data_IF_683463266684
#
_entry.id   IF_683463266684
#
_cell.length_a   1.000
_cell.length_b   1.000
_cell.length_c   1.000
_cell.angle_alpha   90.00
_cell.angle_beta   90.00
_cell.angle_gamma   90.00
#
_symmetry.space_group_name_H-M   'P 1'
#
loop_
_entity.id
_entity.type
_entity.pdbx_description
1 polymer ?
#
# COMPACT_ATOMS: atom_id res chain seq x y z
N UNK A 1 -0.56 7.34 -13.42
CA UNK A 1 0.23 7.04 -12.14
C UNK A 1 -0.97 7.22 -11.20
N UNK A 2 -1.27 5.96 -10.72
CA UNK A 2 -2.68 6.29 -9.45
C UNK A 2 -2.12 6.82 -8.61
N UNK A 3 -2.65 7.59 -7.54
CA UNK A 3 -2.62 7.94 -6.32
C UNK A 3 -3.74 7.72 -5.34
N UNK A 4 -3.39 7.07 -4.40
CA UNK A 4 -4.56 6.62 -3.13
C UNK A 4 -4.29 8.20 -2.88
N UNK A 5 -5.95 8.10 -2.21
CA UNK A 5 -6.39 9.16 -1.15
C UNK A 5 -6.65 8.65 0.18
N UNK A 6 -7.00 7.59 0.48
CA UNK A 6 -7.02 7.01 1.70
C UNK A 6 -6.46 5.78 1.84
N UNK A 7 -6.23 5.40 3.29
CA UNK A 7 -6.01 3.81 3.28
C UNK A 7 -6.61 3.58 4.88
N UNK A 8 -7.63 2.71 4.15
CA UNK A 8 -8.32 1.87 4.95
C UNK A 8 -7.81 0.59 6.17
N UNK A 9 -8.09 0.10 7.12
CA UNK A 9 -8.16 -1.28 8.11
C UNK A 9 -9.26 -2.12 7.32
N UNK A 10 -9.17 -3.14 6.62
CA UNK A 10 -10.37 -4.18 6.35
C UNK A 10 -10.13 -4.95 6.88
N UNK A 11 -9.58 -5.61 8.03
CA UNK A 11 -9.45 -6.44 8.58
C UNK A 11 -8.34 -6.18 9.64
N UNK A 12 -8.74 -6.54 11.44
CA UNK A 12 -7.66 -6.04 12.11
C UNK A 12 -6.00 -6.39 12.12
N UNK A 13 -5.47 -5.28 11.55
CA UNK A 13 -3.57 -5.71 11.36
C UNK A 13 -3.72 -5.69 9.36
N UNK A 14 -4.61 -5.62 8.81
CA UNK A 14 -5.16 -5.44 7.59
C UNK A 14 -5.58 -4.32 6.68
N UNK A 15 -4.29 -3.77 6.11
CA UNK A 15 -4.81 -2.30 5.37
C UNK A 15 -4.94 -2.35 3.93
N UNK A 16 -5.79 -1.64 3.25
CA UNK A 16 -5.79 -1.41 1.97
C UNK A 16 -5.76 -0.58 1.38
N UNK A 17 -5.20 0.16 0.55
CA UNK A 17 -5.59 1.61 -0.38
C UNK A 17 -5.18 1.25 -1.67
N UNK A 18 -6.29 2.19 -2.77
CA UNK A 18 -6.61 2.18 -3.90
C UNK A 18 -6.24 3.35 -4.69
N UNK A 19 -5.79 3.03 -6.18
CA UNK A 19 -5.93 4.38 -6.77
C UNK A 19 -5.96 3.97 -8.63
N UNK A 20 -6.91 5.26 -9.02
CA UNK A 20 -7.16 4.62 -10.66
C UNK A 20 -6.19 5.27 -11.17
N UNK A 21 -6.15 5.08 -12.43
CA UNK A 21 -5.23 4.99 -13.12
C UNK A 21 -5.88 5.71 -14.33
N UNK A 22 -6.06 6.34 -15.25
CA UNK A 22 -6.61 7.02 -16.07
C UNK A 22 -6.33 6.71 -17.46
N UNK A 23 -4.96 6.53 -17.69
CA UNK A 23 -4.54 6.55 -18.57
C UNK A 23 -4.75 4.14 -19.22
N UNK A 24 -4.45 3.66 -18.08
CA UNK A 24 -5.09 2.22 -18.15
C UNK A 24 -6.80 1.99 -17.89
N UNK A 25 -7.41 3.20 -17.26
CA UNK A 25 -8.79 2.78 -16.84
C UNK A 25 -9.11 1.79 -16.24
N UNK A 26 -7.75 1.24 -14.73
CA UNK A 26 -7.65 0.41 -13.63
C UNK A 26 -7.44 0.84 -12.60
N UNK A 27 -8.32 0.32 -11.67
CA UNK A 27 -8.17 0.49 -10.10
C UNK A 27 -6.41 -0.67 -9.66
N UNK A 28 -6.17 0.37 -9.34
CA UNK A 28 -4.64 -0.46 -8.45
C UNK A 28 -4.77 -0.54 -7.40
N UNK A 29 -4.55 -1.67 -6.39
CA UNK A 29 -4.58 -1.81 -4.93
C UNK A 29 -3.12 -2.14 -4.76
N UNK A 30 -3.00 -1.71 -3.01
CA UNK A 30 -2.04 -2.25 -2.39
C UNK A 30 -2.33 -2.33 -0.89
N UNK A 31 -1.26 -3.33 -0.38
CA UNK A 31 -2.21 -3.67 1.27
C UNK A 31 -1.00 -3.57 1.91
N UNK A 32 -1.48 -3.47 3.31
CA UNK A 32 -0.04 -3.74 4.39
C UNK A 32 -0.65 -4.61 5.42
N UNK A 33 0.19 -5.45 5.90
CA UNK A 33 -0.62 -6.73 6.98
C UNK A 33 0.97 -6.78 7.98
N UNK A 34 0.26 -6.56 8.56
CA UNK A 34 0.86 -6.15 10.46
C UNK A 34 1.46 -7.93 10.94
N UNK A 35 2.79 -8.02 10.74
CA UNK A 35 3.35 -9.39 11.09
C UNK A 35 4.36 -9.30 12.22
N UNK A 36 4.80 -10.31 12.97
CA UNK A 36 5.33 -10.23 14.13
C UNK A 36 6.59 -9.16 14.43
N UNK A 37 7.32 -8.94 12.93
CA UNK A 37 8.81 -7.99 12.86
C UNK A 37 8.29 -7.02 12.25
N UNK A 38 7.07 -6.11 12.13
CA UNK A 38 6.37 -5.28 11.04
C UNK A 38 5.71 -5.51 10.31
N UNK A 39 5.31 -3.95 9.33
CA UNK A 39 4.71 -4.05 8.78
C UNK A 39 5.19 -5.07 7.74
N UNK A 40 4.90 -5.59 6.41
CA UNK A 40 5.17 -6.41 5.02
C UNK A 40 3.49 -5.25 4.05
N UNK A 41 4.33 -4.50 3.12
CA UNK A 41 4.03 -3.87 2.32
C UNK A 41 3.73 -4.72 1.08
N UNK A 42 2.76 -4.98 0.11
CA UNK A 42 2.62 -5.85 -1.07
C UNK A 42 2.10 -4.01 -2.15
N UNK A 43 2.74 -4.56 -2.77
CA UNK A 43 2.62 -3.85 -4.26
C UNK A 43 2.42 -2.34 -4.12
N UNK A 44 3.55 -1.55 -3.63
CA UNK A 44 2.85 -0.31 -3.10
C UNK A 44 2.62 1.22 -4.63
N UNK A 45 1.60 1.69 -4.52
CA UNK A 45 1.16 2.43 -5.20
C UNK A 45 1.49 3.63 -4.58
N UNK A 46 1.68 4.79 -5.02
CA UNK A 46 2.02 6.20 -4.26
C UNK A 46 0.44 6.28 -3.84
N UNK A 47 0.63 7.01 -2.21
CA UNK A 47 -0.10 7.30 -1.62
C UNK A 47 -0.03 8.31 -0.95
N UNK A 48 -0.82 9.24 -0.18
CA UNK A 48 -0.42 10.40 0.18
C UNK A 48 0.43 10.30 1.45
N UNK A 49 1.43 11.12 1.84
CA UNK A 49 2.71 11.30 2.43
C UNK A 49 1.67 10.71 4.14
N UNK A 50 1.32 11.45 4.19
CA UNK A 50 -0.41 11.17 5.67
C UNK A 50 -0.12 9.92 5.30
N UNK A 51 -1.15 9.56 4.46
CA UNK A 51 -1.31 8.30 4.89
C UNK A 51 -0.37 7.30 5.36
N UNK A 52 0.66 6.90 4.21
CA UNK A 52 1.98 6.32 4.27
C UNK A 52 2.51 6.48 5.96
N UNK A 53 2.35 7.62 6.68
CA UNK A 53 2.95 8.13 7.37
C UNK A 53 2.19 7.57 8.85
N UNK A 54 0.84 7.38 8.67
CA UNK A 54 -0.20 6.70 9.55
C UNK A 54 0.06 4.73 9.83
N UNK A 55 0.94 4.69 8.75
CA UNK A 55 0.99 2.72 8.87
C UNK A 55 2.35 3.21 9.76
N UNK A 56 3.65 3.86 8.89
CA UNK A 56 4.89 4.14 10.06
C UNK A 56 4.43 4.62 11.65
N UNK A 57 3.61 5.37 11.99
CA UNK A 57 3.58 4.88 13.39
C UNK A 57 3.13 3.67 14.06
N UNK A 58 2.21 2.43 13.35
CA UNK A 58 1.63 1.56 13.75
C UNK A 58 2.70 0.75 14.17
N UNK A 59 3.51 0.61 12.85
CA UNK A 59 4.85 -0.32 12.76
C UNK A 59 6.17 0.00 12.27
N UNK A 60 7.12 -0.79 11.69
CA UNK A 60 8.46 -0.22 10.93
C UNK A 60 8.09 -1.07 9.55
N UNK A 61 7.96 -0.54 8.41
CA UNK A 61 8.26 -1.65 7.26
C UNK A 61 8.98 -2.75 7.50
N UNK A 62 9.19 -3.91 7.67
CA UNK A 62 9.65 -4.76 7.75
C UNK A 62 10.23 -5.28 6.09
N UNK A 63 9.17 -5.36 5.16
CA UNK A 63 9.59 -5.86 3.82
C UNK A 63 8.05 -4.97 3.07
N UNK A 64 8.76 -5.13 1.41
CA UNK A 64 8.22 -4.67 0.57
C UNK A 64 8.37 -5.70 -0.48
N UNK A 65 6.85 -6.24 -0.64
CA UNK A 65 6.79 -7.49 -1.75
C UNK A 65 6.05 -6.95 -2.85
N UNK A 66 6.95 -7.48 -4.04
CA UNK A 66 5.83 -7.02 -5.45
C UNK A 66 5.89 -8.91 -5.81
N UNK A 67 4.49 -8.31 -6.26
CA UNK A 67 3.60 -9.96 -6.35
C UNK A 67 4.06 -10.36 -8.24
N UNK A 68 4.32 -9.29 -9.10
CA UNK A 68 5.12 -9.32 -10.26
C UNK A 68 5.51 -8.23 -10.96
N UNK A 69 6.86 -8.77 -11.56
CA UNK A 69 7.32 -7.70 -12.40
C UNK A 69 6.98 -6.39 -13.24
N UNK A 70 5.28 -6.41 -13.21
CA UNK A 70 4.60 -5.05 -13.71
C UNK A 70 4.34 -4.27 -12.84
N UNK A 71 4.98 -4.16 -11.33
CA UNK A 71 4.91 -3.42 -10.60
C UNK A 71 5.88 -2.74 -10.38
N UNK A 72 5.90 -1.84 -11.14
CA UNK A 72 7.22 -1.12 -11.30
C UNK A 72 7.47 -0.09 -9.87
N UNK A 73 8.80 0.10 -8.80
CA UNK A 73 8.99 0.28 -7.55
C UNK A 73 8.58 2.05 -7.58
N UNK A 74 7.73 2.47 -7.08
CA UNK A 74 7.18 3.90 -6.55
C UNK A 74 8.46 4.52 -5.97
#
# INVERSE_FOLDING_TARGET
MAIATGIEEISEGVWSWHGFDDATRTEFFSTAVLAEDGLVILDPILSSTEALNRLGKISPVAAIVLTNGNHSRA
#
